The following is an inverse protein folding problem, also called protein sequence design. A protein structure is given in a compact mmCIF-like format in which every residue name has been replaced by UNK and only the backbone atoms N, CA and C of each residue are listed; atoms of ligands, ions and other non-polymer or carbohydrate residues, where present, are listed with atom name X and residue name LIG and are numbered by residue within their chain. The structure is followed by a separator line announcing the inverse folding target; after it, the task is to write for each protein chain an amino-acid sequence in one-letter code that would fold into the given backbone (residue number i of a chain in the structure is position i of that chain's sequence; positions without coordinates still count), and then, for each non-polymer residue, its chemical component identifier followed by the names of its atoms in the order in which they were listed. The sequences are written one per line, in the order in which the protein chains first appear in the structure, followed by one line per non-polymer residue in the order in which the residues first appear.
data_IF_747487064925
#
_entry.id   IF_747487064925
#
_cell.length_a   1.000
_cell.length_b   1.000
_cell.length_c   1.000
_cell.angle_alpha   90.00
_cell.angle_beta   90.00
_cell.angle_gamma   90.00
#
_symmetry.space_group_name_H-M   'P 1'
#
loop_
_entity.id
_entity.type
_entity.pdbx_description
1 polymer ?
#
# COMPACT_ATOMS: atom_id res chain seq x y z
N UNK A 1 -15.39 -13.77 20.05
CA UNK A 1 -13.46 -14.25 19.87
C UNK A 1 -12.63 -14.04 18.43
N UNK A 2 -11.71 -13.96 18.44
CA UNK A 2 -11.02 -13.46 17.05
C UNK A 2 -9.49 -14.36 17.79
N UNK A 3 -8.77 -14.89 16.76
CA UNK A 3 -7.79 -15.57 16.84
C UNK A 3 -6.43 -14.59 16.33
N UNK A 4 -5.29 -14.57 17.08
CA UNK A 4 -4.28 -13.68 16.52
C UNK A 4 -3.47 -13.82 15.10
N UNK A 5 -4.04 -15.00 14.58
CA UNK A 5 -3.52 -16.03 13.34
C UNK A 5 -4.92 -16.64 12.83
N UNK A 6 -4.95 -16.41 11.42
CA UNK A 6 -6.21 -17.40 10.97
C UNK A 6 -5.23 -18.78 10.25
N UNK A 7 -5.79 -19.83 10.97
CA UNK A 7 -5.84 -21.32 10.73
C UNK A 7 -5.36 -21.81 9.55
N UNK A 8 -4.43 -21.89 9.49
CA UNK A 8 -4.22 -23.23 7.79
C UNK A 8 -5.15 -23.79 7.71
N UNK A 9 -5.22 -24.71 6.18
CA UNK A 9 -5.59 -25.88 6.58
C UNK A 9 -5.12 -27.13 6.81
N UNK A 10 -3.34 -26.69 6.77
CA UNK A 10 -2.51 -27.59 7.75
C UNK A 10 -3.13 -28.00 9.02
N UNK A 11 -2.91 -26.78 9.84
CA UNK A 11 -3.56 -26.62 11.21
C UNK A 11 -4.59 -27.15 11.14
N UNK A 12 -5.79 -27.24 10.59
CA UNK A 12 -6.65 -28.35 10.93
C UNK A 12 -6.45 -29.62 10.54
N UNK A 13 -5.94 -30.17 9.52
CA UNK A 13 -5.43 -31.55 9.28
C UNK A 13 -4.61 -31.85 10.38
N UNK A 14 -3.64 -31.65 11.13
CA UNK A 14 -3.11 -31.63 11.80
C UNK A 14 -3.49 -31.69 13.64
N UNK A 15 -4.51 -31.35 13.30
CA UNK A 15 -5.69 -31.08 14.97
C UNK A 15 -4.84 -30.22 15.65
N UNK A 16 -4.14 -29.38 15.31
CA UNK A 16 -2.98 -28.16 15.94
C UNK A 16 -4.29 -27.19 16.39
N UNK A 17 -4.66 -27.13 17.59
CA UNK A 17 -5.70 -26.13 17.72
C UNK A 17 -5.17 -24.86 18.02
N UNK A 18 -5.36 -23.74 17.70
CA UNK A 18 -4.92 -22.54 17.30
C UNK A 18 -5.14 -21.92 18.71
N UNK A 19 -4.78 -21.65 19.59
CA UNK A 19 -4.98 -21.44 21.18
C UNK A 19 -4.45 -19.95 21.59
N UNK A 20 -4.18 -19.22 20.65
CA UNK A 20 -4.35 -17.99 20.46
C UNK A 20 -5.30 -16.67 20.10
N UNK A 21 -6.07 -16.83 21.01
CA UNK A 21 -7.29 -16.64 21.17
C UNK A 21 -7.05 -14.53 21.52
N UNK A 22 -7.60 -13.65 21.28
CA UNK A 22 -7.14 -12.54 21.56
C UNK A 22 -8.28 -11.85 22.09
N UNK A 23 -8.15 -11.84 23.68
CA UNK A 23 -9.19 -11.54 24.69
C UNK A 23 -9.64 -9.94 24.30
N UNK A 24 -11.08 -9.79 25.23
CA UNK A 24 -11.09 -8.42 24.91
C UNK A 24 -10.47 -7.36 25.30
N UNK A 25 -9.77 -7.62 26.51
CA UNK A 25 -8.97 -6.83 27.41
C UNK A 25 -7.70 -6.89 26.88
N UNK A 26 -6.79 -7.79 26.10
CA UNK A 26 -5.91 -7.21 25.31
C UNK A 26 -6.32 -6.62 24.23
N UNK A 27 -7.11 -6.60 23.43
CA UNK A 27 -7.88 -5.48 22.60
C UNK A 27 -7.81 -4.35 23.19
N UNK A 28 -8.09 -4.32 24.33
CA UNK A 28 -8.81 -3.19 24.96
C UNK A 28 -7.16 -2.26 25.17
N UNK A 29 -6.47 -3.28 25.75
CA UNK A 29 -4.92 -2.70 26.09
C UNK A 29 -4.05 -2.11 24.73
N UNK A 30 -4.41 -2.40 23.98
CA UNK A 30 -3.26 -2.69 22.73
C UNK A 30 -4.35 -1.06 22.03
N UNK A 31 -5.35 -0.96 21.70
CA UNK A 31 -6.16 0.03 21.33
C UNK A 31 -5.46 1.38 22.04
N UNK A 32 -5.72 1.05 23.66
CA UNK A 32 -4.92 2.16 24.41
C UNK A 32 -3.80 2.66 24.49
N UNK A 33 -3.20 1.92 24.24
CA UNK A 33 -1.28 1.71 24.09
C UNK A 33 -1.26 2.59 22.48
N UNK A 34 -2.13 1.66 21.00
CA UNK A 34 -1.92 2.62 19.96
C UNK A 34 -2.62 3.94 19.83
N UNK A 35 -3.73 4.38 20.42
CA UNK A 35 -4.35 5.89 20.53
C UNK A 35 -3.77 6.73 21.25
N UNK A 36 -3.14 6.67 22.02
CA UNK A 36 -1.87 6.87 23.22
C UNK A 36 -0.92 7.87 22.35
N UNK A 37 -0.37 7.37 20.88
CA UNK A 37 0.44 8.09 19.90
C UNK A 37 -0.10 8.92 18.81
N UNK A 38 0.74 10.07 18.61
CA UNK A 38 0.17 10.65 17.49
C UNK A 38 -0.12 10.05 16.44
N UNK A 39 -0.90 9.98 15.47
CA UNK A 39 -1.44 9.15 14.31
C UNK A 39 -0.48 9.57 13.42
N UNK A 40 0.16 8.23 12.62
CA UNK A 40 0.83 8.42 11.73
C UNK A 40 0.52 9.02 10.25
N UNK A 41 -1.19 8.79 10.15
CA UNK A 41 -1.87 9.72 8.75
C UNK A 41 -3.36 9.98 9.47
N UNK A 42 -3.12 11.30 9.21
CA UNK A 42 -4.53 12.03 9.41
C UNK A 42 -5.14 12.68 8.07
N UNK A 43 -6.88 12.05 8.13
CA UNK A 43 -6.97 12.80 6.93
C UNK A 43 -8.49 13.59 7.31
N UNK A 44 -8.63 14.72 6.99
CA UNK A 44 -9.80 15.83 7.67
C UNK A 44 -10.09 16.25 6.39
N UNK A 45 -11.24 16.67 6.68
CA UNK A 45 -12.73 16.77 5.50
C UNK A 45 -11.82 16.91 4.16
N UNK A 46 -11.38 15.47 3.54
CA UNK A 46 -10.56 15.17 1.94
C UNK A 46 -11.97 15.19 1.15
N UNK A 47 -11.69 16.16 -0.02
CA UNK A 47 -12.81 16.34 -0.91
C UNK A 47 -12.00 16.05 -2.24
N UNK A 48 -12.46 15.27 -3.45
CA UNK A 48 -11.83 15.51 -4.44
C UNK A 48 -13.38 15.13 -5.48
N UNK A 49 -13.09 16.59 -6.45
CA UNK A 49 -13.83 16.79 -7.24
C UNK A 49 -13.28 16.67 -8.51
N UNK A 50 -14.02 16.00 -9.57
CA UNK A 50 -13.58 16.19 -11.03
C UNK A 50 -14.73 17.06 -11.87
N UNK A 51 -13.97 17.89 -12.75
CA UNK A 51 -14.38 18.74 -13.50
C UNK A 51 -14.70 18.28 -15.02
N UNK A 52 -15.96 17.73 -15.23
CA UNK A 52 -15.63 17.48 -16.88
C UNK A 52 -16.38 18.54 -18.17
N UNK A 53 -15.17 18.91 -18.60
CA UNK A 53 -14.85 20.03 -19.61
C UNK A 53 -15.63 19.42 -20.96
N UNK A 54 -16.99 19.08 -20.98
CA UNK A 54 -17.97 18.81 -22.72
C UNK A 54 -17.99 19.88 -23.12
N UNK A 55 -17.25 20.29 -24.19
CA UNK A 55 -17.75 20.85 -25.59
C UNK A 55 -17.52 22.76 -24.93
N UNK A 56 -17.67 23.44 -26.00
CA UNK A 56 -17.91 24.33 -25.98
C UNK A 56 -19.29 25.45 -25.92
N UNK A 57 -19.95 24.57 -25.67
CA UNK A 57 -21.68 25.14 -25.32
C UNK A 57 -22.26 24.08 -24.18
N UNK A 58 -21.63 23.39 -23.67
CA UNK A 58 -22.18 23.10 -22.36
C UNK A 58 -21.67 22.96 -21.06
N UNK A 59 -22.81 23.18 -19.98
CA UNK A 59 -22.14 24.11 -18.75
C UNK A 59 -21.23 22.57 -18.24
N UNK A 60 -20.04 22.79 -17.59
CA UNK A 60 -19.00 21.78 -17.29
C UNK A 60 -20.15 21.06 -15.77
N UNK A 61 -20.11 19.79 -16.07
CA UNK A 61 -20.39 18.62 -15.08
C UNK A 61 -19.30 18.70 -13.82
N UNK A 62 -19.48 18.83 -12.77
CA UNK A 62 -18.74 18.49 -11.63
C UNK A 62 -19.35 17.17 -10.98
N UNK A 63 -18.61 16.06 -11.02
CA UNK A 63 -18.96 14.85 -9.87
C UNK A 63 -17.57 15.08 -8.75
N UNK A 64 -18.43 15.11 -7.30
CA UNK A 64 -18.12 14.45 -6.26
C UNK A 64 -17.28 13.12 -5.84
N UNK A 65 -16.30 12.83 -6.90
CA UNK A 65 -15.24 11.49 -6.10
C UNK A 65 -15.46 10.87 -4.16
N UNK A 66 -15.06 11.91 -4.40
CA UNK A 66 -14.22 12.10 -2.31
C UNK A 66 -15.53 13.04 -1.59
N UNK A 67 -15.89 13.23 -0.92
CA UNK A 67 -17.03 14.00 0.02
C UNK A 67 -16.83 13.87 1.17
N UNK A 68 -15.86 15.01 1.54
CA UNK A 68 -15.68 15.24 3.18
C UNK A 68 -15.37 14.16 4.13
N UNK A 69 -14.54 13.61 3.67
CA UNK A 69 -13.77 12.11 4.32
C UNK A 69 -13.17 12.55 5.29
N UNK A 70 -12.83 12.03 6.71
CA UNK A 70 -12.12 12.24 7.87
C UNK A 70 -12.12 11.06 8.60
N UNK A 71 -10.26 10.63 8.72
CA UNK A 71 -10.09 9.43 9.69
C UNK A 71 -8.50 9.61 10.13
N UNK A 72 -8.01 8.81 11.20
CA UNK A 72 -6.92 8.76 11.72
C UNK A 72 -6.13 6.93 11.30
N UNK A 73 -4.61 6.95 11.08
CA UNK A 73 -4.52 6.04 10.87
C UNK A 73 -3.24 5.81 12.28
N UNK A 74 -3.14 4.84 12.08
CA UNK A 74 -2.08 4.84 13.64
C UNK A 74 -0.98 3.85 12.99
N UNK A 75 0.59 3.89 13.85
CA UNK A 75 1.63 2.92 13.18
C UNK A 75 1.27 1.78 14.12
N UNK A 76 1.39 0.88 13.28
CA UNK A 76 0.60 -0.49 13.23
C UNK A 76 -0.51 -0.64 13.26
N UNK A 77 -1.09 -0.20 12.97
CA UNK A 77 -2.87 -0.22 12.41
C UNK A 77 -3.27 -0.67 11.18
N UNK A 78 -4.36 -1.76 10.66
CA UNK A 78 -4.59 -1.94 9.86
C UNK A 78 -6.26 -1.15 9.29
N UNK A 79 -6.81 -0.10 8.33
CA UNK A 79 -7.67 0.55 8.56
C UNK A 79 -8.53 -0.50 6.86
N UNK A 80 -9.52 -1.40 7.07
CA UNK A 80 -10.54 -1.34 5.95
C UNK A 80 -11.42 -0.11 5.69
N UNK A 81 -11.21 0.16 4.22
CA UNK A 81 -12.33 0.75 3.07
C UNK A 81 -13.32 -0.14 2.60
N UNK A 82 -13.95 -0.09 2.96
CA UNK A 82 -15.51 -0.88 2.52
C UNK A 82 -16.27 0.14 2.02
N UNK A 83 -17.24 -0.51 0.74
CA UNK A 83 -17.85 0.53 -0.32
C UNK A 83 -18.15 -0.03 -1.20
N UNK A 84 -19.15 0.29 -2.36
CA UNK A 84 -19.52 0.20 -3.43
C UNK A 84 -18.63 0.26 -4.34
N UNK A 85 -18.30 -0.55 -5.74
CA UNK A 85 -17.62 -0.39 -6.65
C UNK A 85 -17.69 1.38 -7.29
N UNK A 86 -16.96 2.18 -7.60
CA UNK A 86 -16.99 3.62 -7.99
C UNK A 86 -17.23 4.40 -7.12
N UNK A 87 -17.09 4.19 -5.69
CA UNK A 87 -17.61 4.94 -4.15
C UNK A 87 -16.68 5.84 -3.78
N UNK A 88 -15.20 5.63 -5.05
CA UNK A 88 -14.10 6.68 -4.21
C UNK A 88 -12.62 6.23 -3.41
N UNK A 89 -13.00 4.87 -3.42
CA UNK A 89 -11.84 4.30 -2.88
C UNK A 89 -10.57 4.53 -3.42
N UNK A 90 -10.22 4.43 -4.22
CA UNK A 90 -9.19 4.36 -4.94
C UNK A 90 -8.76 5.67 -5.24
N UNK A 91 -9.79 6.65 -5.50
CA UNK A 91 -8.96 8.26 -5.28
C UNK A 91 -8.97 8.77 -4.47
N UNK A 92 -9.99 8.25 -3.09
CA UNK A 92 -8.65 8.74 -1.91
C UNK A 92 -7.56 8.24 -1.62
N UNK A 93 -7.01 7.06 -2.24
CA UNK A 93 -5.62 6.72 -2.25
C UNK A 93 -4.77 6.57 -2.83
N UNK A 94 -5.33 7.34 -4.02
CA UNK A 94 -4.27 8.07 -4.71
C UNK A 94 -4.17 9.37 -4.54
N UNK A 95 -5.09 10.38 -3.66
CA UNK A 95 -5.02 11.35 -3.13
C UNK A 95 -4.12 10.94 -1.82
N UNK A 96 -4.40 10.67 -0.77
CA UNK A 96 -3.16 10.15 0.09
C UNK A 96 -1.88 9.89 -0.32
N UNK A 97 -1.61 9.67 -1.68
CA UNK A 97 -0.27 9.08 -2.70
C UNK A 97 0.13 9.98 -2.92
N UNK A 98 -0.62 11.16 -2.85
CA UNK A 98 -0.38 12.86 -3.85
C UNK A 98 -0.33 12.32 -5.29
N UNK A 99 -0.71 11.40 -5.81
CA UNK A 99 -0.98 10.67 -7.31
C UNK A 99 -1.96 11.34 -7.79
N UNK A 100 -2.93 11.86 -7.32
CA UNK A 100 -4.08 13.09 -7.20
C UNK A 100 -3.83 13.90 -6.63
N UNK A 101 -3.98 14.72 -6.75
CA UNK A 101 -4.45 16.08 -5.61
C UNK A 101 -6.01 15.93 -4.91
N UNK A 102 -5.79 16.47 -3.75
CA UNK A 102 -7.23 16.57 -3.13
C UNK A 102 -7.79 17.86 -3.99
N UNK A 103 -9.14 18.25 -4.24
CA UNK A 103 -9.83 19.31 -4.30
C UNK A 103 -9.85 20.22 -3.05
N UNK A 104 -9.99 19.84 -1.76
CA UNK A 104 -9.97 20.29 -0.72
C UNK A 104 -9.61 19.50 0.10
N UNK A 105 -9.73 20.01 1.58
CA UNK A 105 -9.22 19.29 2.68
C UNK A 105 -7.77 19.08 3.30
N UNK A 106 -7.61 18.35 4.06
CA UNK A 106 -5.87 18.09 4.75
C UNK A 106 -5.48 17.23 4.48
N UNK A 107 -4.23 16.65 4.53
CA UNK A 107 -3.65 14.89 4.47
C UNK A 107 -2.64 15.34 5.33
N UNK A 108 -2.59 14.91 6.86
CA UNK A 108 -1.42 14.72 7.30
C UNK A 108 -0.79 13.62 7.65
N UNK A 109 0.57 13.56 7.27
CA UNK A 109 1.58 12.46 7.43
C UNK A 109 2.59 12.61 8.85
N UNK A 110 2.55 11.64 9.73
CA UNK A 110 3.14 12.64 10.94
C UNK A 110 3.25 13.97 11.54
N UNK A 111 2.04 14.43 10.68
CA UNK A 111 1.78 15.62 11.32
C UNK A 111 2.35 17.07 10.57
N UNK A 112 2.69 16.73 9.28
CA UNK A 112 3.20 17.49 8.44
C UNK A 112 1.97 17.19 7.08
N UNK A 113 1.73 18.63 6.87
CA UNK A 113 0.61 18.59 5.50
C UNK A 113 1.02 18.23 4.40
N UNK A 114 0.97 17.28 4.33
CA UNK A 114 1.47 16.47 2.52
C UNK A 114 0.63 17.32 1.28
N UNK A 115 -0.54 17.58 1.12
CA UNK A 115 -1.29 18.62 0.13
C UNK A 115 -0.50 19.80 0.11
N UNK A 116 0.54 20.12 0.77
CA UNK A 116 1.44 21.28 0.40
C UNK A 116 2.76 21.06 0.07
N UNK A 117 2.93 20.05 -0.10
CA UNK A 117 4.27 19.66 -0.51
C UNK A 117 4.78 20.08 -1.66
N UNK A 118 5.82 20.32 -1.72
CA UNK A 118 6.72 20.71 -3.42
C UNK A 118 6.85 19.55 -3.88
N UNK A 119 6.70 19.09 -5.06
CA UNK A 119 6.89 17.48 -5.37
C UNK A 119 8.53 17.29 -5.51
N UNK A 120 9.62 17.81 -4.84
CA UNK A 120 10.68 17.80 -4.50
C UNK A 120 10.67 16.68 -2.95
N UNK A 121 9.68 17.02 -2.06
CA UNK A 121 9.43 16.76 -0.69
C UNK A 121 8.49 15.71 -1.64
N UNK A 122 7.65 15.72 -2.00
CA UNK A 122 6.79 14.39 -2.53
C UNK A 122 7.44 13.19 -2.90
N UNK A 123 8.26 13.54 -3.42
CA UNK A 123 9.41 12.62 -4.31
C UNK A 123 10.06 11.93 -3.13
N UNK A 124 10.79 12.10 -1.83
CA UNK A 124 11.10 11.48 -0.29
C UNK A 124 9.88 11.23 0.16
N UNK A 125 8.70 11.61 0.14
CA UNK A 125 7.74 10.50 0.99
C UNK A 125 7.90 9.55 0.35
N UNK A 126 7.25 9.26 -1.13
CA UNK A 126 7.47 8.25 -1.89
C UNK A 126 8.44 6.75 -1.53
N UNK A 127 9.31 7.29 -0.42
CA UNK A 127 10.47 6.33 0.53
C UNK A 127 9.24 5.59 1.03
N UNK A 128 8.57 6.52 2.29
CA UNK A 128 7.86 6.25 3.09
C UNK A 128 6.22 5.84 2.78
N UNK A 129 5.91 5.91 2.21
CA UNK A 129 4.11 6.00 1.55
C UNK A 129 4.52 5.35 0.07
N UNK A 130 3.97 3.90 -0.23
CA UNK A 130 4.05 2.58 -1.06
C UNK A 130 2.45 2.36 -1.49
N UNK A 131 2.27 2.07 -2.54
CA UNK A 131 0.63 1.17 -3.25
C UNK A 131 1.38 -0.14 -3.67
N UNK A 132 0.10 -0.76 -3.49
CA UNK A 132 0.38 -2.18 -3.78
C UNK A 132 -1.04 -1.61 -4.50
N UNK A 133 -1.18 -1.68 -6.25
CA UNK A 133 -1.63 -2.19 -6.78
C UNK A 133 -3.30 -3.42 -7.24
N UNK A 134 -3.98 -3.13 -7.25
CA UNK A 134 -4.93 -4.29 -7.82
C UNK A 134 -4.64 -5.12 -9.28
N UNK A 135 -4.08 -4.55 -10.33
CA UNK A 135 -3.48 -4.88 -11.23
C UNK A 135 -1.38 -5.47 -11.43
N UNK A 136 -1.43 -6.27 -11.08
CA UNK A 136 0.43 -6.48 -11.22
C UNK A 136 0.83 -6.59 -12.71
N UNK A 137 0.19 -7.05 -13.58
CA UNK A 137 0.32 -6.24 -14.68
C UNK A 137 1.27 -4.86 -15.04
N UNK A 138 0.65 -4.47 -15.33
CA UNK A 138 0.46 -2.94 -14.91
C UNK A 138 1.85 -2.21 -14.56
N UNK A 139 1.78 -3.54 -13.25
CA UNK A 139 3.09 -2.56 -12.17
C UNK A 139 4.34 -3.23 -12.48
N UNK A 140 4.84 -3.87 -13.25
CA UNK A 140 5.44 -4.51 -13.69
C UNK A 140 6.28 -4.39 -15.28
N UNK A 141 7.63 -3.99 -15.23
CA UNK A 141 7.93 -3.55 -16.86
C UNK A 141 8.87 -4.96 -17.87
N UNK A 142 7.61 -5.77 -18.45
CA UNK A 142 7.73 -6.88 -18.64
C UNK A 142 9.20 -7.19 -19.70
N UNK A 143 10.30 -6.07 -20.08
CA UNK A 143 11.50 -6.31 -20.24
C UNK A 143 12.51 -6.22 -19.41
N UNK A 144 12.25 -5.84 -18.03
CA UNK A 144 13.55 -5.83 -17.05
C UNK A 144 12.76 -7.45 -16.23
N UNK A 145 14.12 -8.09 -15.54
CA UNK A 145 14.04 -8.87 -14.86
C UNK A 145 13.46 -8.95 -13.53
N UNK A 146 12.91 -9.95 -12.73
CA UNK A 146 12.11 -9.69 -11.89
C UNK A 146 12.83 -9.02 -10.66
N UNK A 147 14.60 -9.61 -10.19
CA UNK A 147 14.77 -8.91 -9.51
C UNK A 147 15.44 -7.45 -9.38
N UNK A 148 15.98 -6.90 -11.17
CA UNK A 148 16.21 -5.67 -11.06
C UNK A 148 14.78 -4.77 -10.78
N UNK A 149 13.81 -5.39 -11.13
CA UNK A 149 12.57 -4.67 -10.91
C UNK A 149 12.46 -4.15 -9.05
N UNK A 150 12.54 -5.36 -8.44
CA UNK A 150 12.74 -5.17 -7.31
C UNK A 150 14.11 -4.09 -6.57
N UNK A 151 15.00 -4.37 -7.47
CA UNK A 151 16.54 -3.49 -6.84
C UNK A 151 15.88 -2.04 -7.68
N UNK A 152 15.35 -1.88 -8.39
CA UNK A 152 15.34 -0.49 -8.74
C UNK A 152 14.78 0.93 -7.84
N UNK A 153 13.83 0.62 -6.92
CA UNK A 153 13.82 2.07 -6.35
C UNK A 153 14.67 1.72 -5.59
N UNK A 154 15.04 0.43 -4.55
CA UNK A 154 16.56 0.39 -3.92
C UNK A 154 17.47 1.60 -4.54
N UNK A 155 18.03 1.55 -5.57
CA UNK A 155 18.81 2.46 -6.66
C UNK A 155 18.39 3.82 -6.55
N UNK A 156 17.07 4.00 -6.77
CA UNK A 156 16.37 5.22 -6.80
C UNK A 156 16.55 6.69 -5.55
N UNK A 157 16.07 5.58 -4.34
CA UNK A 157 16.53 6.01 -3.18
C UNK A 157 17.54 5.52 -2.80
N UNK A 158 18.42 5.12 -3.15
CA UNK A 158 19.90 5.58 -2.69
C UNK A 158 19.73 4.47 -1.47
N UNK A 159 19.44 3.56 -1.29
CA UNK A 159 19.31 2.46 -0.39
C UNK A 159 20.53 1.01 -0.60
N UNK A 160 21.09 1.16 0.64
CA UNK A 160 22.87 0.48 0.31
C UNK A 160 23.49 0.62 -0.19
N UNK A 161 24.48 0.26 -0.18
CA UNK A 161 26.27 0.93 -0.63
C UNK A 161 26.73 0.54 -2.05
N UNK A 162 26.10 -0.94 -2.39
CA UNK A 162 26.32 -1.46 -3.00
C UNK A 162 25.53 -2.42 -4.33
N UNK A 163 25.51 -2.67 -5.46
CA UNK A 163 24.12 -4.11 -6.25
C UNK A 163 24.47 -4.61 -5.75
N UNK A 164 25.65 -5.36 -5.19
CA UNK A 164 25.67 -6.59 -4.37
C UNK A 164 24.98 -6.92 -3.21
N UNK A 165 25.39 -5.92 -2.42
CA UNK A 165 24.24 -5.76 -0.71
C UNK A 165 22.37 -5.75 -1.37
N UNK A 166 22.38 -4.90 -2.77
CA UNK A 166 20.69 -4.65 -3.25
C UNK A 166 20.13 -5.54 -3.78
N UNK A 167 20.81 -7.00 -4.43
CA UNK A 167 21.08 -8.12 -4.79
C UNK A 167 20.73 -9.23 -3.68
N UNK A 168 21.51 -9.16 -2.61
CA UNK A 168 20.83 -10.01 -1.52
C UNK A 168 19.72 -9.51 -0.51
N UNK A 169 19.38 -8.11 -0.56
CA UNK A 169 18.36 -7.71 -0.22
C UNK A 169 16.80 -8.37 -0.85
N UNK A 170 16.97 -8.57 -2.01
CA UNK A 170 16.27 -8.61 -3.10
C UNK A 170 15.87 -10.37 -2.93
N UNK A 171 17.23 -10.99 -2.81
CA UNK A 171 16.67 -12.79 -2.68
C UNK A 171 16.06 -12.76 -1.06
N UNK A 172 16.37 -12.29 -0.03
CA UNK A 172 15.80 -12.36 1.21
C UNK A 172 14.50 -11.97 0.85
N UNK A 173 13.74 -10.74 0.04
CA UNK A 173 12.89 -10.04 -0.14
C UNK A 173 11.69 -10.94 -0.82
N UNK A 174 12.44 -11.98 -2.26
CA UNK A 174 11.72 -13.01 -2.89
C UNK A 174 11.96 -14.28 -1.49
N UNK A 175 12.42 -14.74 -0.90
CA UNK A 175 11.89 -15.51 0.03
C UNK A 175 11.25 -15.25 0.62
N UNK A 176 10.77 -14.03 1.72
CA UNK A 176 9.91 -13.83 2.76
C UNK A 176 8.30 -13.47 1.72
N UNK A 177 8.10 -13.44 0.04
CA UNK A 177 7.20 -13.23 -0.23
C UNK A 177 6.62 -14.85 -1.15
N UNK A 178 7.48 -15.71 -0.66
CA UNK A 178 7.60 -17.07 -1.03
C UNK A 178 7.70 -17.31 -2.64
N UNK A 179 8.65 -17.03 -2.94
CA UNK A 179 9.22 -17.06 -3.91
C UNK A 179 10.49 -17.54 -4.06
N UNK A 180 11.43 -18.34 -4.76
CA UNK A 180 12.60 -18.60 -4.88
C UNK A 180 13.67 -17.60 -5.88
N UNK A 181 14.98 -17.92 -4.90
CA UNK A 181 15.65 -17.39 -5.67
C UNK A 181 15.89 -17.31 -7.24
N UNK A 182 15.80 -18.14 -7.25
CA UNK A 182 16.18 -18.29 -8.97
C UNK A 182 15.14 -17.68 -10.12
N UNK A 183 14.41 -16.96 -9.49
CA UNK A 183 13.05 -16.41 -10.14
C UNK A 183 13.42 -14.84 -10.00
N UNK A 184 15.02 -14.81 -9.55
CA UNK A 184 16.05 -13.46 -10.02
C UNK A 184 16.32 -12.64 -11.27
N UNK A 185 16.63 -13.60 -12.35
CA UNK A 185 16.85 -13.19 -13.26
C UNK A 185 15.48 -13.80 -14.27
N UNK A 186 14.47 -14.12 -13.99
CA UNK A 186 13.57 -14.29 -14.57
C UNK A 186 12.33 -12.77 -15.28
N UNK A 187 11.87 -13.16 -16.12
CA UNK A 187 10.90 -11.74 -16.56
C UNK A 187 9.36 -12.08 -16.29
N UNK A 188 9.14 -10.85 -16.13
CA UNK A 188 7.50 -11.13 -15.08
C UNK A 188 6.26 -12.39 -16.36
N UNK A 189 6.73 -11.86 -17.64
CA UNK A 189 5.64 -12.27 -18.50
C UNK A 189 5.52 -14.55 -17.48
N UNK A 190 7.36 -14.63 -17.29
CA UNK A 190 7.41 -16.08 -17.03
C UNK A 190 6.40 -16.47 -15.89
N UNK A 191 5.53 -15.77 -15.14
CA UNK A 191 4.87 -15.87 -13.79
C UNK A 191 3.65 -16.14 -14.25
N UNK A 192 2.92 -16.45 -13.49
CA UNK A 192 1.40 -16.41 -12.78
C UNK A 192 1.01 -15.50 -12.65
N UNK A 193 -0.40 -15.32 -12.14
CA UNK A 193 -0.65 -14.02 -11.96
C UNK A 193 -0.57 -13.71 -10.45
N UNK A 194 -1.12 -14.46 -9.48
CA UNK A 194 -0.31 -14.82 -7.95
C UNK A 194 1.05 -14.60 -7.88
N UNK A 195 1.87 -15.00 -8.61
CA UNK A 195 3.45 -14.77 -8.31
C UNK A 195 3.68 -13.16 -8.76
N UNK A 196 3.03 -13.12 -9.64
CA UNK A 196 3.04 -11.83 -9.75
C UNK A 196 2.75 -10.35 -9.29
N UNK A 197 1.85 -10.94 -8.37
CA UNK A 197 1.36 -10.38 -7.62
C UNK A 197 2.67 -9.99 -6.01
N UNK A 198 2.70 -11.31 -5.70
CA UNK A 198 4.22 -11.49 -4.72
C UNK A 198 5.25 -10.55 -5.16
N UNK A 199 5.39 -10.25 -6.42
CA UNK A 199 6.54 -9.83 -7.02
C UNK A 199 6.63 -8.33 -6.83
N UNK A 200 4.69 -7.91 -6.91
CA UNK A 200 4.73 -6.50 -6.81
C UNK A 200 4.90 -5.79 -4.94
N UNK A 201 4.29 -7.22 -4.30
CA UNK A 201 4.40 -6.93 -2.81
C UNK A 201 5.99 -6.48 -2.81
N UNK A 202 6.71 -7.80 -3.35
CA UNK A 202 8.38 -7.42 -2.76
C UNK A 202 8.93 -6.64 -3.59
N UNK A 203 8.77 -5.70 -4.41
CA UNK A 203 9.08 -4.35 -4.89
C UNK A 203 8.91 -3.30 -3.65
N UNK A 204 7.60 -3.28 -3.36
CA UNK A 204 7.19 -2.24 -2.71
C UNK A 204 7.68 -2.20 -0.80
N UNK A 205 7.91 -3.33 -0.38
CA UNK A 205 8.22 -3.79 1.05
C UNK A 205 10.00 -3.40 0.84
N UNK A 206 10.50 -3.51 -0.32
CA UNK A 206 11.63 -3.56 -0.47
C UNK A 206 12.25 -1.88 0.07
N UNK A 207 11.14 -1.21 -0.36
CA UNK A 207 11.55 0.34 0.45
C UNK A 207 11.39 0.81 1.96
N UNK A 208 10.77 -0.87 2.68
CA UNK A 208 10.73 -0.75 3.88
C UNK A 208 9.06 0.42 4.60
N UNK A 209 8.57 0.61 3.77
CA UNK A 209 7.41 2.08 3.69
C UNK A 209 6.71 2.20 5.20
N UNK A 210 6.66 2.88 5.83
CA UNK A 210 6.28 3.33 7.38
C UNK A 210 4.48 2.96 6.98
N UNK A 211 3.92 3.17 5.23
CA UNK A 211 2.43 3.37 5.23
C UNK A 211 2.33 2.48 3.69
N UNK A 212 1.62 2.07 4.04
CA UNK A 212 1.54 0.79 2.56
C UNK A 212 -0.53 1.30 2.29
N UNK A 213 -0.94 1.27 1.62
CA UNK A 213 -2.26 1.47 0.77
C UNK A 213 -2.29 0.29 -0.54
N UNK A 214 -3.42 -0.79 0.14
CA UNK A 214 -3.51 -1.52 -1.11
C UNK A 214 -4.97 -1.39 -1.05
N UNK A 215 -4.84 -1.42 -2.80
CA UNK A 215 -6.05 -1.17 -3.71
C UNK A 215 -6.54 -2.36 -4.23
N UNK A 216 -7.27 -3.35 -3.71
CA UNK A 216 -8.04 -4.56 -3.85
C UNK A 216 -6.89 -5.55 -4.04
N UNK A 217 -5.71 -5.33 -3.66
CA UNK A 217 -4.79 -6.30 -4.19
C UNK A 217 -4.83 -7.82 -3.42
N UNK A 218 -5.84 -8.32 -2.41
CA UNK A 218 -5.94 -9.46 -1.90
C UNK A 218 -6.73 -10.40 -2.84
N UNK A 219 -7.68 -9.89 -3.70
CA UNK A 219 -8.61 -10.94 -4.50
C UNK A 219 -7.82 -11.75 -5.74
N UNK A 220 -6.43 -12.13 -5.12
CA UNK A 220 -5.91 -12.79 -5.98
C UNK A 220 -4.73 -13.44 -5.28
N UNK A 221 -4.45 -13.44 -4.01
CA UNK A 221 -4.06 -14.08 -3.21
C UNK A 221 -4.95 -15.46 -2.63
#
# INVERSE_FOLDING_TARGET
TRLKTLPTIQDYLNNTAVSDIITYEDRQQRHKTLYSKPPLLEVINVEKEYISKSGWFTKPQSFKAVDNVSFKLYEGETLGLVGESGCGKSTLGNAILQLDKATAGQILYNGIDITKLSNSAIKKLRKEIQIIFQDPYSSLNPRIPVGEAIMEPMKVHKLYHSDAERKEKTIEILNKVGLSEDYFNRYPHEFSGGQRQRIGIARTIALQPKLIVCDESVSAL
#
